data_IF_174013173603
#
_entry.id   IF_174013173603
#
_cell.length_a   1.000
_cell.length_b   1.000
_cell.length_c   1.000
_cell.angle_alpha   90.00
_cell.angle_beta   90.00
_cell.angle_gamma   90.00
#
_symmetry.space_group_name_H-M   'P 1'
#
loop_
_entity.id
_entity.type
_entity.pdbx_description
1 polymer ?
#
# COMPACT_ATOMS: atom_id res chain seq x y z
N UNK A 1 -1.11 -31.51 33.20
CA UNK A 1 -0.47 -30.84 32.57
C UNK A 1 0.44 -30.51 31.04
N UNK A 2 -0.39 -29.57 30.78
CA UNK A 2 -0.44 -28.43 29.71
C UNK A 2 0.02 -28.77 28.57
N UNK A 3 -0.91 -29.02 27.18
CA UNK A 3 -0.66 -27.80 26.21
C UNK A 3 0.18 -28.47 24.88
N UNK A 4 -0.47 -28.92 23.61
CA UNK A 4 -1.03 -28.03 22.47
C UNK A 4 -1.33 -28.79 21.93
N UNK A 5 -2.97 -28.97 20.91
CA UNK A 5 -3.33 -28.27 20.44
C UNK A 5 -2.94 -27.58 18.94
N UNK A 6 -3.27 -28.61 18.03
CA UNK A 6 -3.13 -28.28 16.65
C UNK A 6 -4.04 -28.87 15.90
N UNK A 7 -5.16 -27.35 15.59
CA UNK A 7 -6.70 -28.06 14.44
C UNK A 7 -5.83 -28.23 12.77
N UNK A 8 -6.32 -29.26 12.48
CA UNK A 8 -5.92 -29.14 11.31
C UNK A 8 -6.87 -28.58 10.02
N UNK A 9 -6.84 -27.49 9.02
CA UNK A 9 -7.83 -27.05 8.50
C UNK A 9 -8.41 -27.75 7.19
N UNK A 10 -9.61 -28.00 7.49
CA UNK A 10 -10.35 -28.30 6.48
C UNK A 10 -10.87 -27.24 5.46
N UNK A 11 -10.27 -27.97 4.13
CA UNK A 11 -10.97 -27.09 3.38
C UNK A 11 -12.42 -27.83 2.70
N UNK A 12 -13.61 -26.98 2.60
CA UNK A 12 -14.60 -27.12 2.09
C UNK A 12 -15.08 -26.65 0.43
N UNK A 13 -14.24 -27.14 -0.29
CA UNK A 13 -14.27 -27.19 -1.59
C UNK A 13 -15.85 -27.89 -1.54
N UNK A 14 -16.54 -26.71 -2.17
CA UNK A 14 -18.15 -27.51 -2.71
C UNK A 14 -18.24 -27.13 -3.91
N UNK A 15 -17.97 -28.27 -4.82
CA UNK A 15 -17.96 -28.70 -6.07
C UNK A 15 -19.79 -29.09 -6.52
N UNK A 16 -19.93 -28.24 -6.91
CA UNK A 16 -21.95 -28.85 -7.17
C UNK A 16 -21.39 -30.58 -8.28
N UNK A 17 -22.30 -31.48 -7.46
CA UNK A 17 -22.72 -32.95 -8.34
C UNK A 17 -24.23 -32.71 -8.06
N UNK A 18 -25.06 -32.81 -8.96
CA UNK A 18 -26.61 -32.88 -8.88
C UNK A 18 -26.56 -34.65 -9.39
N UNK A 19 -26.78 -35.33 -8.49
CA UNK A 19 -27.79 -36.89 -8.57
C UNK A 19 -28.94 -36.43 -7.61
N UNK A 20 -29.91 -36.93 -7.58
CA UNK A 20 -30.96 -36.85 -6.66
C UNK A 20 -30.65 -38.13 -5.77
N UNK A 21 -31.05 -38.29 -4.69
CA UNK A 21 -31.95 -39.20 -3.41
C UNK A 21 -31.70 -38.65 -1.88
N UNK A 22 -33.39 -37.93 -1.70
CA UNK A 22 -33.55 -37.45 -0.13
C UNK A 22 -33.68 -38.62 0.79
N UNK A 23 -32.91 -38.06 2.34
CA UNK A 23 -33.24 -38.48 3.29
C UNK A 23 -33.27 -37.38 4.35
N UNK A 24 -33.86 -37.38 5.45
CA UNK A 24 -34.87 -36.31 6.05
C UNK A 24 -33.86 -35.71 7.27
N UNK A 25 -34.11 -34.28 7.50
CA UNK A 25 -33.30 -34.40 9.18
C UNK A 25 -34.43 -34.81 9.87
N UNK A 26 -33.85 -35.58 11.51
CA UNK A 26 -34.93 -35.44 12.10
C UNK A 26 -35.19 -34.09 13.07
N UNK A 27 -36.14 -33.94 13.26
CA UNK A 27 -36.57 -32.32 13.85
C UNK A 27 -36.25 -32.90 15.95
N UNK A 28 -35.67 -32.19 16.34
CA UNK A 28 -35.91 -31.92 18.25
C UNK A 28 -36.90 -31.06 18.12
N UNK A 29 -38.22 -31.71 19.18
CA UNK A 29 -39.25 -31.06 19.42
C UNK A 29 -39.24 -30.20 20.40
N UNK A 30 -39.46 -29.10 21.09
CA UNK A 30 -40.55 -28.19 21.77
C UNK A 30 -41.36 -27.76 21.24
N UNK A 31 -42.39 -28.27 21.51
CA UNK A 31 -43.72 -27.20 20.81
C UNK A 31 -43.94 -26.25 22.12
N UNK A 32 -44.31 -24.83 21.19
CA UNK A 32 -45.61 -23.43 22.13
C UNK A 32 -45.85 -23.27 20.69
N UNK A 33 -47.23 -23.99 20.43
CA UNK A 33 -47.88 -23.76 19.06
C UNK A 33 -48.25 -21.81 19.06
N UNK A 34 -47.89 -21.23 18.12
CA UNK A 34 -49.17 -19.96 17.36
C UNK A 34 -48.67 -19.34 15.91
N UNK A 35 -48.99 -20.26 15.39
CA UNK A 35 -49.24 -19.47 13.86
C UNK A 35 -48.60 -18.00 13.27
N UNK A 36 -47.47 -18.65 12.60
CA UNK A 36 -46.95 -18.24 11.69
C UNK A 36 -46.49 -18.60 10.31
N UNK A 37 -47.46 -18.02 9.19
CA UNK A 37 -47.44 -18.30 7.73
C UNK A 37 -45.96 -18.47 7.23
N UNK A 38 -45.91 -19.39 6.89
CA UNK A 38 -44.43 -19.40 5.99
C UNK A 38 -44.26 -18.56 5.09
N UNK A 39 -43.70 -17.38 5.12
CA UNK A 39 -43.34 -16.14 4.63
C UNK A 39 -42.15 -16.87 3.53
N UNK A 40 -43.02 -16.46 2.07
CA UNK A 40 -42.76 -16.70 0.73
C UNK A 40 -41.70 -16.12 0.51
N UNK A 41 -39.96 -17.12 0.88
CA UNK A 41 -38.88 -16.37 0.14
C UNK A 41 -39.43 -16.39 -0.96
N UNK A 42 -39.62 -15.53 -1.90
CA UNK A 42 -39.91 -15.16 -3.29
C UNK A 42 -37.89 -14.55 -3.25
N UNK A 43 -37.51 -15.38 -3.66
CA UNK A 43 -36.22 -15.38 -3.88
C UNK A 43 -35.54 -13.78 -3.90
N UNK A 44 -34.86 -13.36 -3.81
CA UNK A 44 -34.37 -12.08 -4.18
C UNK A 44 -33.33 -12.13 -4.82
N UNK A 45 -33.01 -12.76 -5.92
CA UNK A 45 -32.41 -13.04 -7.38
C UNK A 45 -31.43 -11.89 -7.03
N UNK A 46 -29.75 -12.29 -7.22
CA UNK A 46 -28.90 -11.16 -6.99
C UNK A 46 -29.10 -9.89 -8.29
N UNK A 47 -29.52 -10.72 -9.66
CA UNK A 47 -30.04 -9.76 -10.47
C UNK A 47 -31.04 -9.04 -10.22
N UNK A 48 -31.93 -9.25 -9.62
CA UNK A 48 -33.21 -8.07 -8.68
C UNK A 48 -32.69 -7.03 -7.97
N UNK A 49 -31.38 -7.75 -6.90
CA UNK A 49 -31.20 -6.37 -6.38
C UNK A 49 -30.53 -5.36 -6.82
N UNK A 50 -29.48 -6.25 -8.01
CA UNK A 50 -28.80 -5.36 -8.80
C UNK A 50 -29.28 -4.09 -9.31
N UNK A 51 -30.48 -4.03 -9.59
CA UNK A 51 -31.30 -3.25 -10.88
C UNK A 51 -32.49 -2.15 -10.00
N UNK A 52 -33.08 -2.95 -8.61
CA UNK A 52 -33.87 -2.56 -7.28
C UNK A 52 -33.58 -1.22 -6.80
N UNK A 53 -34.32 -0.14 -7.06
CA UNK A 53 -33.84 1.19 -6.16
C UNK A 53 -33.70 0.95 -4.82
N UNK A 54 -32.60 2.11 -4.33
CA UNK A 54 -32.08 2.14 -2.56
C UNK A 54 -33.27 1.58 -1.69
N UNK A 55 -33.37 2.46 -1.62
CA UNK A 55 -34.64 3.26 -0.54
C UNK A 55 -35.71 1.83 -1.18
N UNK A 56 -36.10 1.49 -2.32
CA UNK A 56 -37.49 0.23 -1.90
C UNK A 56 -36.64 -0.92 -1.59
N UNK A 57 -35.06 -1.24 -1.74
CA UNK A 57 -34.73 -2.57 -1.25
C UNK A 57 -34.32 -2.63 0.38
N UNK A 58 -33.97 -1.90 0.72
CA UNK A 58 -34.18 -1.71 2.22
C UNK A 58 -35.08 -1.40 2.80
N UNK A 59 -36.68 -1.22 2.32
CA UNK A 59 -38.08 -1.33 2.86
C UNK A 59 -38.19 -2.95 2.49
N UNK A 60 -38.01 -3.59 1.67
CA UNK A 60 -37.83 -4.79 1.51
C UNK A 60 -37.29 -6.07 2.49
N UNK A 61 -35.98 -5.28 2.62
CA UNK A 61 -34.94 -6.09 3.74
C UNK A 61 -36.09 -6.24 5.37
N UNK A 62 -36.02 -5.05 5.58
CA UNK A 62 -36.86 -4.89 6.89
C UNK A 62 -38.01 -5.22 6.95
N UNK A 63 -38.80 -5.07 6.12
CA UNK A 63 -39.96 -6.65 6.08
C UNK A 63 -39.80 -7.78 6.01
N UNK A 64 -38.66 -8.30 5.47
CA UNK A 64 -38.05 -9.37 5.74
C UNK A 64 -37.86 -10.30 7.03
N UNK A 65 -37.37 -9.42 7.92
CA UNK A 65 -37.05 -9.24 9.30
C UNK A 65 -35.27 -9.11 9.26
N UNK A 66 -34.83 -8.90 8.39
CA UNK A 66 -33.31 -9.11 8.08
C UNK A 66 -32.85 -8.21 9.49
N UNK A 67 -31.45 -8.96 9.80
CA UNK A 67 -30.91 -7.90 10.96
C UNK A 67 -29.82 -6.78 10.27
N UNK A 68 -30.26 -5.69 10.83
CA UNK A 68 -29.91 -4.37 10.70
C UNK A 68 -28.78 -3.63 9.73
N UNK A 69 -27.55 -4.60 10.47
CA UNK A 69 -25.86 -4.56 10.01
C UNK A 69 -25.48 -5.71 8.84
N UNK A 70 -26.54 -6.52 8.59
CA UNK A 70 -26.25 -7.33 6.99
C UNK A 70 -27.29 -6.13 6.07
N UNK A 71 -28.27 -5.47 6.56
CA UNK A 71 -29.47 -4.60 5.86
C UNK A 71 -28.35 -3.51 5.18
N UNK A 72 -27.41 -2.82 6.31
CA UNK A 72 -26.24 -1.71 6.20
C UNK A 72 -25.00 -2.36 4.85
N UNK A 73 -24.58 -3.46 5.43
CA UNK A 73 -23.50 -4.16 4.49
C UNK A 73 -23.94 -4.37 3.20
N UNK A 74 -24.85 -5.10 3.21
CA UNK A 74 -25.28 -5.27 1.66
C UNK A 74 -25.74 -4.34 0.73
N UNK A 75 -26.67 -2.85 1.33
CA UNK A 75 -27.05 -1.71 0.78
C UNK A 75 -25.13 -1.27 0.43
N UNK A 76 -24.71 -1.13 1.47
CA UNK A 76 -23.50 -0.27 1.44
C UNK A 76 -22.26 -0.92 0.04
N UNK A 77 -22.55 -2.03 0.04
CA UNK A 77 -21.55 -2.66 -1.20
C UNK A 77 -22.67 -2.58 -2.51
N UNK A 78 -23.71 -2.51 -2.26
CA UNK A 78 -24.81 -1.95 -3.62
C UNK A 78 -24.37 -0.43 -3.66
N UNK A 79 -24.52 0.14 -2.98
CA UNK A 79 -24.01 1.63 -3.24
C UNK A 79 -22.88 1.62 -3.92
N UNK A 80 -22.08 1.34 -2.91
CA UNK A 80 -20.44 1.10 -3.86
C UNK A 80 -20.30 0.52 -5.19
N UNK A 81 -20.94 -0.65 -5.55
CA UNK A 81 -21.05 -1.75 -7.10
C UNK A 81 -21.54 -0.54 -7.33
N UNK A 82 -22.28 0.54 -7.81
CA UNK A 82 -23.29 1.07 -8.73
C UNK A 82 -22.30 2.41 -8.53
N UNK A 83 -21.73 3.11 -7.76
CA UNK A 83 -21.06 4.32 -7.94
C UNK A 83 -19.44 3.89 -7.84
N UNK A 84 -19.01 2.95 -7.49
CA UNK A 84 -17.48 2.72 -7.62
C UNK A 84 -17.50 1.32 -8.27
N UNK A 85 -17.34 1.08 -9.59
CA UNK A 85 -16.72 -0.16 -10.09
C UNK A 85 -15.25 -0.45 -9.74
N UNK A 86 -14.42 0.52 -9.50
CA UNK A 86 -12.88 0.14 -9.15
C UNK A 86 -13.31 -0.49 -7.39
N UNK A 87 -12.23 -1.29 -6.87
CA UNK A 87 -12.32 -1.69 -5.41
C UNK A 87 -11.76 -1.03 -4.67
N UNK A 88 -12.45 -0.20 -3.92
CA UNK A 88 -12.37 0.34 -2.87
C UNK A 88 -11.80 -0.91 -1.29
N UNK A 89 -10.60 -0.11 -0.89
CA UNK A 89 -9.99 -0.69 -0.26
C UNK A 89 -11.57 -1.46 0.98
N UNK A 90 -12.08 -2.35 1.40
CA UNK A 90 -12.77 -3.14 2.50
C UNK A 90 -12.20 -2.63 3.82
N UNK A 91 -13.14 -2.14 4.60
CA UNK A 91 -12.56 -1.54 5.86
C UNK A 91 -12.04 -3.18 6.74
N UNK A 92 -12.42 -4.27 6.18
CA UNK A 92 -11.71 -5.39 6.86
C UNK A 92 -9.86 -5.22 6.28
N UNK A 93 -9.86 -4.85 5.13
CA UNK A 93 -8.23 -4.14 4.74
C UNK A 93 -7.52 -3.22 5.58
N UNK A 94 -8.06 -2.35 6.12
CA UNK A 94 -7.96 -1.63 6.50
C UNK A 94 -6.75 -2.04 7.78
N UNK A 95 -5.46 -1.44 7.93
CA UNK A 95 -4.43 -1.89 9.24
C UNK A 95 -4.30 -0.84 9.44
N UNK A 96 -3.85 -0.69 11.00
CA UNK A 96 -3.00 0.63 11.68
C UNK A 96 -1.75 1.08 10.21
N UNK A 97 -1.87 2.88 9.83
CA UNK A 97 -1.28 3.04 9.36
C UNK A 97 0.41 3.27 9.97
N UNK A 98 1.24 2.10 9.86
CA UNK A 98 2.95 2.57 10.26
C UNK A 98 4.08 2.93 9.24
N UNK A 99 4.31 4.50 9.38
CA UNK A 99 5.26 4.84 8.77
C UNK A 99 6.31 4.39 8.70
N UNK A 100 6.79 3.56 9.22
CA UNK A 100 8.00 2.40 8.57
C UNK A 100 7.80 1.25 7.82
N UNK A 101 6.62 0.94 7.33
CA UNK A 101 6.27 -0.33 6.84
C UNK A 101 5.67 0.31 5.76
N UNK A 102 5.65 -1.05 4.53
CA UNK A 102 4.83 -1.47 3.16
C UNK A 102 3.64 -2.18 3.23
N UNK A 103 2.82 -1.45 3.09
CA UNK A 103 1.49 -2.70 2.95
C UNK A 103 0.94 -1.79 2.06
N UNK A 104 -0.76 -2.73 1.64
CA UNK A 104 -1.83 -1.44 1.48
C UNK A 104 -1.75 -0.45 1.89
N UNK A 105 -1.60 -0.52 3.20
CA UNK A 105 -1.78 0.86 3.60
C UNK A 105 -0.53 2.03 3.42
N UNK A 106 0.96 1.72 2.86
CA UNK A 106 1.36 2.59 2.05
C UNK A 106 1.57 3.05 1.08
N UNK A 107 0.37 2.57 0.03
CA UNK A 107 0.71 3.18 -1.53
C UNK A 107 0.11 4.71 -1.22
N UNK A 108 1.12 5.19 -1.80
CA UNK A 108 0.94 7.33 -1.64
C UNK A 108 -0.51 6.80 -2.40
N UNK A 109 -1.65 7.67 -2.24
CA UNK A 109 -2.50 8.31 -2.76
C UNK A 109 -1.97 9.12 -3.84
N UNK A 110 -1.93 8.37 -5.12
CA UNK A 110 -0.73 8.98 -6.19
C UNK A 110 -0.85 10.64 -6.22
N UNK A 111 0.16 11.11 -6.18
CA UNK A 111 0.00 12.70 -6.92
C UNK A 111 0.20 13.04 -8.29
N UNK A 112 -0.41 11.87 -8.92
CA UNK A 112 -0.95 12.14 -10.21
C UNK A 112 -2.27 12.48 -10.22
N UNK A 113 -2.86 13.16 -9.45
CA UNK A 113 -4.18 13.89 -9.43
C UNK A 113 -3.81 15.05 -10.11
N UNK A 114 -4.37 15.15 -11.32
CA UNK A 114 -4.66 16.51 -12.20
C UNK A 114 -5.87 16.99 -11.15
N UNK A 115 -5.98 18.32 -11.03
CA UNK A 115 -6.94 19.00 -10.18
C UNK A 115 -8.54 18.42 -10.94
N UNK A 116 -8.87 17.77 -12.20
CA UNK A 116 -9.58 17.42 -12.28
C UNK A 116 -10.21 15.97 -11.65
N UNK A 117 -9.09 15.34 -11.50
CA UNK A 117 -9.07 14.09 -10.98
C UNK A 117 -9.34 13.83 -9.32
N UNK A 118 -8.92 14.83 -8.76
CA UNK A 118 -9.06 15.44 -7.62
C UNK A 118 -10.69 15.80 -7.15
N UNK A 119 -11.08 16.99 -7.66
CA UNK A 119 -12.26 17.31 -8.05
C UNK A 119 -13.55 15.89 -8.32
N UNK A 120 -12.82 14.95 -8.84
CA UNK A 120 -14.01 14.26 -9.46
C UNK A 120 -14.00 12.85 -8.35
N UNK A 121 -13.22 13.09 -7.99
CA UNK A 121 -13.09 12.24 -6.59
C UNK A 121 -13.97 12.75 -5.64
N UNK A 122 -13.76 13.58 -5.25
CA UNK A 122 -14.10 14.48 -4.54
C UNK A 122 -15.56 14.49 -4.08
N UNK A 123 -16.06 14.90 -5.25
CA UNK A 123 -17.93 14.97 -5.93
C UNK A 123 -18.34 13.39 -6.22
N UNK A 124 -17.28 12.36 -6.18
CA UNK A 124 -17.94 11.27 -6.26
C UNK A 124 -18.08 11.18 -4.58
N UNK A 125 -17.48 10.58 -3.75
CA UNK A 125 -17.28 10.60 -2.56
C UNK A 125 -18.58 11.51 -1.80
N UNK A 126 -18.38 12.95 -1.61
CA UNK A 126 -19.89 13.24 -1.57
C UNK A 126 -20.85 12.95 -2.07
N UNK A 127 -21.08 12.41 -3.07
CA UNK A 127 -22.45 11.58 -3.66
C UNK A 127 -22.46 10.34 -2.42
N UNK A 128 -21.66 9.69 -2.87
CA UNK A 128 -21.40 8.26 -2.02
C UNK A 128 -21.96 9.07 -0.34
N UNK A 129 -21.31 9.48 0.54
CA UNK A 129 -21.65 10.09 1.35
C UNK A 129 -23.74 10.43 1.31
N UNK A 130 -23.61 11.40 0.46
CA UNK A 130 -25.40 11.76 0.63
C UNK A 130 -26.03 11.03 0.40
N UNK A 131 -26.05 9.77 -0.35
CA UNK A 131 -26.84 8.74 -0.76
C UNK A 131 -26.71 7.29 0.24
N UNK A 132 -25.51 7.62 1.26
CA UNK A 132 -25.12 6.40 2.42
C UNK A 132 -26.47 7.22 4.12
N UNK A 133 -26.51 8.79 3.81
CA UNK A 133 -26.83 9.76 4.83
C UNK A 133 -28.66 9.53 4.70
N UNK A 134 -28.94 9.57 3.44
CA UNK A 134 -29.97 9.74 2.70
C UNK A 134 -30.71 7.94 3.42
N UNK A 135 -30.18 6.67 2.99
CA UNK A 135 -30.53 5.08 3.23
C UNK A 135 -30.64 4.98 5.04
N UNK A 136 -29.41 5.67 5.56
CA UNK A 136 -29.35 5.32 7.28
C UNK A 136 -29.13 6.69 8.12
N UNK A 137 -29.71 7.63 8.33
CA UNK A 137 -29.93 9.02 8.62
C UNK A 137 -28.89 8.49 10.25
N UNK A 138 -28.29 8.90 10.73
CA UNK A 138 -27.52 8.74 12.18
C UNK A 138 -26.62 7.60 12.48
N UNK A 139 -26.27 6.78 11.20
CA UNK A 139 -25.38 6.04 11.11
C UNK A 139 -24.03 5.88 11.29
N UNK A 140 -22.82 5.91 12.13
CA UNK A 140 -21.78 5.71 11.94
C UNK A 140 -21.03 4.96 10.39
N UNK A 141 -20.97 5.49 9.62
CA UNK A 141 -20.83 4.90 8.16
C UNK A 141 -19.32 4.71 8.05
N UNK A 142 -19.57 3.51 7.05
CA UNK A 142 -17.95 3.14 7.14
C UNK A 142 -17.13 4.17 6.41
N UNK A 143 -17.39 5.15 6.06
CA UNK A 143 -17.17 6.60 5.32
C UNK A 143 -16.61 7.10 6.32
N UNK A 144 -16.91 7.11 7.63
CA UNK A 144 -16.48 7.73 9.28
C UNK A 144 -15.77 7.19 9.71
N UNK A 145 -15.31 5.83 9.66
CA UNK A 145 -14.32 4.94 9.74
C UNK A 145 -12.83 5.02 8.71
N UNK A 146 -13.21 5.26 7.37
CA UNK A 146 -12.23 5.37 6.58
C UNK A 146 -11.75 6.73 6.65
N UNK A 147 -12.46 7.79 6.92
CA UNK A 147 -12.48 9.28 7.53
C UNK A 147 -11.00 9.12 8.28
N UNK A 148 -11.80 8.74 9.38
CA UNK A 148 -10.56 8.57 10.72
C UNK A 148 -9.52 7.62 10.14
N UNK A 149 -9.13 6.88 9.66
CA UNK A 149 -7.91 6.24 9.39
C UNK A 149 -6.94 7.02 8.18
N UNK A 150 -7.87 7.72 7.54
CA UNK A 150 -6.79 8.50 6.66
C UNK A 150 -6.54 9.67 7.38
N UNK A 151 -7.22 10.47 8.42
CA UNK A 151 -6.54 11.58 9.54
C UNK A 151 -5.50 10.87 10.35
N UNK A 152 -5.72 9.38 10.65
CA UNK A 152 -4.55 9.03 11.54
C UNK A 152 -3.14 8.82 10.77
N UNK A 153 -3.27 8.45 9.59
CA UNK A 153 -2.27 8.16 8.38
C UNK A 153 -1.78 9.93 9.11
N UNK A 154 -2.29 10.44 8.10
CA UNK A 154 -2.25 12.22 7.37
C UNK A 154 -1.31 12.70 8.49
N UNK A 155 -2.11 12.64 9.62
CA UNK A 155 -1.74 13.65 10.88
C UNK A 155 -1.20 12.75 11.68
N UNK A 156 -1.43 11.57 12.42
CA UNK A 156 -0.86 11.14 13.49
C UNK A 156 -1.62 11.77 14.79
N UNK A 157 -1.37 11.98 15.62
CA UNK A 157 -1.71 12.94 16.89
C UNK A 157 -0.92 14.42 16.86
N UNK A 158 -1.68 15.01 15.90
CA UNK A 158 -1.47 16.21 15.80
C UNK A 158 -2.55 16.78 16.16
N UNK A 159 -2.60 17.66 16.71
CA UNK A 159 -3.64 18.68 17.60
C UNK A 159 -4.71 19.46 16.43
N UNK A 160 -6.30 19.30 16.06
CA UNK A 160 -6.90 20.04 15.39
C UNK A 160 -6.55 21.10 15.08
N UNK A 161 -6.50 22.13 15.82
CA UNK A 161 -6.51 23.65 15.72
C UNK A 161 -4.96 23.45 14.43
N UNK A 162 -3.82 22.77 14.80
CA UNK A 162 -2.42 22.71 14.44
C UNK A 162 -3.04 22.15 13.10
N UNK A 163 -3.29 20.85 12.91
CA UNK A 163 -3.79 20.35 11.77
C UNK A 163 -4.58 21.43 10.28
N UNK A 164 -5.73 22.69 10.90
CA UNK A 164 -6.41 23.44 10.27
C UNK A 164 -4.87 24.24 10.25
N UNK A 165 -4.30 25.00 10.85
CA UNK A 165 -3.39 25.80 10.42
C UNK A 165 -2.66 25.29 9.44
N UNK A 166 -1.70 24.22 9.52
CA UNK A 166 -0.94 23.45 8.41
C UNK A 166 -1.99 23.41 7.07
N UNK A 167 -2.74 22.55 7.08
CA UNK A 167 -4.13 22.82 5.77
C UNK A 167 -4.12 24.28 5.42
N UNK A 168 -4.61 25.03 6.08
CA UNK A 168 -4.65 26.43 5.34
C UNK A 168 -3.30 26.55 4.52
N UNK A 169 -2.18 26.82 5.04
CA UNK A 169 -0.84 26.77 4.94
C UNK A 169 -0.93 26.50 3.74
N UNK A 170 -0.62 24.68 3.74
CA UNK A 170 -0.47 23.98 2.38
C UNK A 170 -1.39 24.80 1.12
N UNK A 171 -2.33 24.49 1.65
CA UNK A 171 -3.26 24.97 0.35
C UNK A 171 -3.20 26.63 -0.28
N UNK A 172 -2.63 27.71 0.73
CA UNK A 172 -2.92 28.36 0.38
C UNK A 172 -1.04 28.87 -0.69
N UNK A 173 -0.07 27.76 -0.22
CA UNK A 173 1.15 27.91 -1.03
C UNK A 173 0.82 26.72 -2.24
N UNK A 174 -0.04 26.13 -2.16
CA UNK A 174 0.12 25.43 -3.53
C UNK A 174 -0.85 25.87 -4.59
N UNK A 175 -1.98 27.11 -4.04
CA UNK A 175 -2.71 28.04 -4.98
C UNK A 175 -1.96 28.69 -5.37
N UNK A 176 -0.62 29.47 -4.83
CA UNK A 176 0.22 30.46 -4.86
C UNK A 176 1.19 30.25 -6.17
N UNK A 177 1.67 28.97 -5.63
CA UNK A 177 2.22 28.17 -6.84
C UNK A 177 1.53 27.91 -8.36
N UNK A 178 0.31 27.11 -8.30
CA UNK A 178 -0.80 26.71 -9.20
C UNK A 178 -0.68 28.35 -10.15
N UNK A 179 -0.69 28.83 -9.59
CA UNK A 179 -1.31 30.62 -10.25
C UNK A 179 0.08 31.26 -10.37
N UNK A 180 1.24 31.01 -10.23
CA UNK A 180 2.39 31.28 -10.48
C UNK A 180 2.92 30.29 -11.83
N UNK A 181 2.58 29.26 -11.79
CA UNK A 181 2.57 28.12 -12.86
C UNK A 181 1.83 29.06 -14.41
N UNK A 182 0.34 28.94 -13.94
CA UNK A 182 -0.28 29.24 -14.68
C UNK A 182 -0.53 30.24 -15.70
N UNK A 183 -0.02 31.31 -14.96
CA UNK A 183 0.34 33.24 -15.39
C UNK A 183 1.56 32.97 -16.75
N UNK A 184 2.09 31.63 -16.54
CA UNK A 184 3.38 31.69 -17.02
C UNK A 184 3.27 30.51 -18.09
N UNK A 185 1.93 29.96 -18.84
CA UNK A 185 1.63 28.76 -19.08
C UNK A 185 2.70 27.49 -18.78
N UNK A 186 2.76 27.28 -18.09
CA UNK A 186 3.91 26.57 -17.11
C UNK A 186 5.32 26.23 -17.99
N UNK A 187 5.37 27.12 -18.47
CA UNK A 187 7.16 27.27 -19.21
C UNK A 187 7.80 28.02 -18.37
N UNK A 188 8.42 27.76 -17.81
CA UNK A 188 9.51 28.55 -16.75
C UNK A 188 10.66 28.56 -16.92
N UNK A 189 11.08 29.56 -17.03
CA UNK A 189 12.84 29.83 -17.20
C UNK A 189 13.56 30.31 -16.03
N UNK A 190 14.97 30.34 -15.95
CA UNK A 190 15.94 29.38 -14.66
C UNK A 190 15.72 30.36 -13.96
N UNK A 191 15.19 32.03 -13.98
CA UNK A 191 15.04 33.28 -13.20
C UNK A 191 13.27 32.52 -11.81
N UNK A 192 12.59 31.88 -12.64
CA UNK A 192 11.51 31.61 -12.27
C UNK A 192 11.15 30.52 -11.51
N UNK A 193 12.23 29.44 -11.55
CA UNK A 193 12.41 28.11 -11.15
C UNK A 193 13.18 28.35 -9.79
N UNK A 194 13.99 29.65 -9.89
CA UNK A 194 14.34 30.13 -8.86
C UNK A 194 13.49 30.41 -7.21
N UNK A 195 12.41 31.44 -8.25
CA UNK A 195 11.05 31.88 -7.39
C UNK A 195 10.20 30.86 -6.88
N UNK A 196 10.33 29.89 -7.53
CA UNK A 196 9.32 28.77 -7.18
C UNK A 196 10.01 27.47 -5.75
N UNK A 197 11.46 27.79 -5.98
CA UNK A 197 12.40 26.98 -4.54
C UNK A 197 12.21 27.79 -3.53
N UNK A 198 12.30 29.09 -3.92
CA UNK A 198 12.14 30.32 -2.39
C UNK A 198 10.79 29.99 -2.16
N UNK A 199 9.91 29.92 -2.95
CA UNK A 199 8.70 29.72 -2.43
C UNK A 199 7.85 28.44 -1.47
N UNK A 200 8.94 27.47 -2.19
CA UNK A 200 8.78 26.13 -1.62
C UNK A 200 9.37 26.22 -0.05
N UNK A 201 10.75 26.87 -0.28
CA UNK A 201 11.56 26.99 1.45
C UNK A 201 10.95 28.11 2.22
N UNK A 202 9.90 29.24 1.65
CA UNK A 202 8.91 29.79 2.73
C UNK A 202 7.85 28.95 3.58
N UNK A 203 7.83 27.99 2.42
CA UNK A 203 6.20 27.39 3.12
C UNK A 203 6.94 26.11 4.42
N UNK A 204 8.24 25.65 4.34
CA UNK A 204 9.14 24.89 4.92
C UNK A 204 9.10 25.86 5.86
N UNK A 205 9.74 27.09 6.12
CA UNK A 205 10.13 28.15 7.19
C UNK A 205 8.81 27.85 8.13
N UNK A 206 7.81 28.48 7.61
CA UNK A 206 6.42 28.64 8.27
C UNK A 206 5.79 27.59 8.77
N UNK A 207 6.02 25.86 8.25
CA UNK A 207 5.92 24.60 8.97
C UNK A 207 6.65 24.53 9.82
N UNK A 208 8.14 25.20 10.02
CA UNK A 208 8.74 24.87 11.14
C UNK A 208 8.51 25.81 11.96
N UNK A 209 7.90 26.98 11.53
CA UNK A 209 7.81 27.71 13.24
C UNK A 209 5.83 27.28 13.92
N UNK A 210 5.22 26.42 12.91
CA UNK A 210 4.37 26.46 13.46
C UNK A 210 4.29 24.92 14.27
N UNK A 211 4.61 23.76 14.30
CA UNK A 211 5.15 22.99 14.58
C UNK A 211 6.65 22.65 15.64
N UNK A 212 6.37 21.61 16.62
CA UNK A 212 7.57 21.86 17.36
C UNK A 212 8.51 20.64 16.36
N UNK A 213 9.51 20.47 16.85
CA UNK A 213 10.39 19.60 16.01
C UNK A 213 9.93 18.28 16.09
N UNK A 214 9.26 17.44 17.33
CA UNK A 214 8.35 16.55 17.26
C UNK A 214 7.76 16.18 16.30
N UNK A 215 6.48 16.95 16.44
CA UNK A 215 5.56 17.58 15.67
C UNK A 215 5.74 17.58 13.86
N UNK A 216 6.99 18.37 13.72
CA UNK A 216 7.64 18.68 12.17
C UNK A 216 7.48 17.02 11.41
N UNK A 217 8.96 16.21 12.37
CA UNK A 217 9.53 14.85 12.26
C UNK A 217 8.45 14.13 11.89
N UNK A 218 7.13 14.05 12.93
CA UNK A 218 6.24 12.81 12.90
C UNK A 218 5.49 13.38 11.29
N UNK A 219 5.50 14.73 11.48
CA UNK A 219 4.53 15.33 9.87
C UNK A 219 5.40 14.85 8.54
N UNK A 220 6.99 14.97 8.43
CA UNK A 220 7.86 14.64 7.75
C UNK A 220 7.97 13.05 7.28
N UNK A 221 7.28 12.07 8.36
CA UNK A 221 7.48 10.67 8.51
C UNK A 221 6.52 9.98 7.81
N UNK A 222 5.70 10.64 7.84
CA UNK A 222 4.16 10.65 7.03
C UNK A 222 3.82 10.76 5.57
N UNK A 223 4.28 12.48 5.59
CA UNK A 223 3.80 13.30 4.24
C UNK A 223 4.95 13.69 3.29
N UNK A 224 6.36 13.44 3.73
CA UNK A 224 7.88 13.82 2.85
C UNK A 224 7.97 12.68 1.71
N UNK A 225 8.25 12.85 0.30
CA UNK A 225 8.91 12.04 -0.25
C UNK A 225 9.35 11.15 -0.06
N UNK A 226 10.53 11.62 0.77
CA UNK A 226 11.85 10.78 1.44
C UNK A 226 11.13 9.63 2.03
N UNK A 227 10.03 9.81 3.36
CA UNK A 227 9.41 8.43 3.82
C UNK A 227 9.12 7.84 2.61
N UNK A 228 8.27 7.98 2.03
CA UNK A 228 7.44 7.37 0.83
C UNK A 228 8.55 6.55 0.27
N UNK A 229 9.42 6.95 -0.73
CA UNK A 229 10.30 6.49 -1.33
C UNK A 229 11.04 5.21 -0.43
N UNK A 230 11.66 5.29 1.02
CA UNK A 230 11.78 4.95 2.05
C UNK A 230 11.30 3.54 2.21
N UNK A 231 10.17 3.68 2.38
CA UNK A 231 8.77 2.53 2.32
C UNK A 231 8.85 1.63 1.68
N UNK A 232 9.04 1.85 0.03
CA UNK A 232 8.99 0.73 -0.85
C UNK A 232 10.25 0.18 -0.95
N UNK A 233 11.70 1.30 -0.83
CA UNK A 233 12.94 0.82 -0.95
C UNK A 233 13.26 -0.21 0.48
N UNK A 234 12.69 0.12 1.61
CA UNK A 234 13.19 -0.75 2.79
C UNK A 234 12.08 -1.64 2.90
N UNK A 235 11.24 -2.00 2.37
CA UNK A 235 10.11 -2.97 2.12
C UNK A 235 11.08 -4.86 2.70
N UNK A 236 11.74 -4.75 1.48
CA UNK A 236 13.05 -6.00 1.66
C UNK A 236 13.75 -5.68 3.03
N UNK A 237 13.99 -4.42 3.31
CA UNK A 237 14.81 -4.64 4.67
C UNK A 237 13.93 -4.76 5.93
N UNK A 238 12.44 -4.26 5.99
CA UNK A 238 11.65 -4.87 7.45
C UNK A 238 12.38 -3.69 8.47
N UNK A 239 12.73 -2.82 8.79
CA UNK A 239 13.17 -2.16 9.19
C UNK A 239 12.24 -1.73 10.89
N UNK A 240 12.95 -1.99 11.63
CA UNK A 240 12.09 -1.52 13.11
C UNK A 240 11.97 0.01 13.02
N UNK A 241 10.80 0.91 13.95
CA UNK A 241 11.03 2.01 13.83
C UNK A 241 11.64 2.85 13.96
N UNK A 242 12.56 2.38 15.02
CA UNK A 242 14.21 3.34 15.68
C UNK A 242 15.02 3.31 14.09
N UNK A 243 15.09 2.41 13.70
CA UNK A 243 16.35 2.13 11.99
C UNK A 243 15.53 2.83 11.07
N UNK A 244 14.29 3.14 10.85
CA UNK A 244 13.49 3.62 9.78
C UNK A 244 13.74 5.43 10.53
N UNK A 245 13.44 5.84 11.25
CA UNK A 245 13.31 7.30 11.35
C UNK A 245 15.02 7.96 11.78
N UNK A 246 16.06 6.82 12.18
CA UNK A 246 17.22 7.07 12.21
C UNK A 246 17.94 7.10 10.72
N UNK A 247 17.59 6.07 9.64
CA UNK A 247 17.96 6.30 8.40
C UNK A 247 17.25 7.25 8.05
N UNK A 248 15.65 8.30 7.85
CA UNK A 248 15.49 8.98 8.11
C UNK A 248 15.81 10.18 8.34
N UNK A 249 16.03 9.84 9.17
CA UNK A 249 16.75 11.57 9.30
C UNK A 249 18.46 11.96 8.71
N UNK A 250 19.06 10.73 8.52
CA UNK A 250 20.27 11.27 7.54
C UNK A 250 19.73 11.57 6.16
N UNK A 251 18.82 10.99 5.92
CA UNK A 251 18.30 11.07 4.23
C UNK A 251 17.62 12.07 3.97
N UNK A 252 16.46 12.36 4.85
CA UNK A 252 16.09 13.80 4.64
C UNK A 252 16.51 15.07 4.57
N UNK A 253 17.29 15.20 5.32
CA UNK A 253 17.96 16.75 4.71
C UNK A 253 18.68 16.97 3.58
N UNK A 254 18.97 15.72 3.23
CA UNK A 254 19.71 15.72 1.42
C UNK A 254 18.71 16.43 0.68
N UNK A 255 17.21 15.20 0.80
CA UNK A 255 16.42 15.42 -0.53
C UNK A 255 16.02 17.32 -0.19
N UNK A 256 15.60 17.95 1.18
CA UNK A 256 15.67 19.31 1.39
C UNK A 256 16.67 20.00 0.78
N UNK A 257 17.83 19.87 0.74
CA UNK A 257 18.69 20.58 0.34
C UNK A 257 19.01 20.24 -0.77
N UNK A 258 18.87 19.75 -2.00
CA UNK A 258 18.66 19.44 -3.45
C UNK A 258 17.59 18.82 -4.01
N UNK A 259 16.42 18.87 -3.86
CA UNK A 259 15.13 18.91 -4.37
C UNK A 259 14.56 19.42 -5.47
N UNK A 260 15.22 21.22 -4.82
CA UNK A 260 15.12 21.85 -6.22
C UNK A 260 16.19 22.11 -7.37
N UNK A 261 16.97 21.05 -7.02
CA UNK A 261 18.59 20.84 -7.91
C UNK A 261 18.08 19.73 -8.71
N UNK A 262 17.74 20.07 -10.32
CA UNK A 262 18.12 19.46 -10.98
C UNK A 262 19.05 18.30 -11.42
N UNK A 263 19.57 16.93 -11.74
CA UNK A 263 20.77 16.39 -11.70
C UNK A 263 21.19 16.81 -13.50
N UNK A 264 22.16 16.61 -13.52
CA UNK A 264 22.79 17.09 -14.49
C UNK A 264 23.22 18.15 -14.89
N UNK A 265 22.52 19.08 -13.98
CA UNK A 265 22.50 20.82 -14.56
C UNK A 265 23.55 21.21 -14.01
N UNK A 266 24.57 21.27 -12.81
CA UNK A 266 25.39 21.92 -12.70
C UNK A 266 26.84 20.53 -12.07
N UNK A 267 28.05 20.44 -12.40
CA UNK A 267 28.77 19.45 -12.14
C UNK A 267 29.33 19.65 -10.45
N UNK A 268 29.11 20.55 -10.19
CA UNK A 268 29.43 21.10 -8.72
C UNK A 268 28.36 20.91 -7.87
N UNK A 269 27.19 20.99 -8.08
CA UNK A 269 26.34 21.00 -7.19
C UNK A 269 26.35 19.31 -7.04
N UNK A 270 25.76 18.36 -8.31
CA UNK A 270 26.28 16.93 -8.34
C UNK A 270 27.29 16.34 -7.65
N UNK A 271 28.97 17.13 -7.47
CA UNK A 271 29.65 16.27 -6.34
C UNK A 271 28.91 16.68 -5.25
N UNK A 272 28.75 17.85 -4.55
CA UNK A 272 28.24 18.29 -3.10
C UNK A 272 26.98 17.34 -2.98
N UNK A 273 26.43 16.97 -3.91
CA UNK A 273 25.24 15.63 -3.70
C UNK A 273 25.57 14.26 -3.56
N UNK A 274 26.76 14.18 -4.48
CA UNK A 274 27.32 12.63 -4.45
C UNK A 274 28.00 12.54 -3.17
N UNK A 275 28.75 13.62 -2.55
CA UNK A 275 29.66 13.37 -0.97
C UNK A 275 28.86 13.66 -0.20
N UNK A 276 27.72 14.19 -0.31
CA UNK A 276 26.61 13.60 0.83
C UNK A 276 25.54 12.55 1.18
N UNK A 277 25.38 11.88 0.17
CA UNK A 277 24.75 10.98 0.05
C UNK A 277 25.91 9.49 0.16
N UNK A 278 27.07 9.51 0.37
CA UNK A 278 28.22 8.72 0.47
C UNK A 278 28.35 9.25 2.02
N UNK A 279 28.36 10.22 2.10
CA UNK A 279 28.60 10.09 3.97
C UNK A 279 27.26 10.09 4.66
N UNK A 280 26.43 10.28 4.56
CA UNK A 280 24.56 9.77 4.58
C UNK A 280 25.04 7.87 4.89
N UNK A 281 25.22 7.35 3.71
CA UNK A 281 25.42 6.02 3.46
C UNK A 281 26.55 5.49 4.52
N UNK A 282 27.92 6.09 4.65
CA UNK A 282 28.90 5.67 5.70
C UNK A 282 28.46 5.82 7.39
N UNK A 283 27.23 6.79 7.40
CA UNK A 283 26.58 6.91 8.75
C UNK A 283 25.25 5.78 8.70
N UNK A 284 24.83 5.48 7.71
CA UNK A 284 23.89 4.32 7.65
C UNK A 284 24.66 2.89 8.43
N UNK A 285 25.58 2.89 7.61
CA UNK A 285 26.78 1.33 7.83
C UNK A 285 27.31 1.78 9.20
N UNK A 286 27.77 2.56 9.97
CA UNK A 286 27.88 2.92 11.45
C UNK A 286 26.44 2.38 12.66
N UNK A 287 25.53 3.08 11.94
CA UNK A 287 24.41 2.86 12.61
C UNK A 287 23.98 1.58 12.73
N UNK A 288 23.14 0.92 11.65
CA UNK A 288 23.29 -0.28 11.13
C UNK A 288 24.06 -1.51 11.81
N UNK A 289 25.42 -0.96 11.67
CA UNK A 289 26.17 -2.15 11.96
C UNK A 289 26.26 -3.40 10.74
N UNK A 290 27.30 -4.28 10.43
CA UNK A 290 27.78 -4.61 9.09
C UNK A 290 26.67 -5.72 8.66
N UNK A 291 26.37 -6.59 8.99
CA UNK A 291 24.65 -7.23 8.82
C UNK A 291 23.83 -6.76 8.36
N UNK A 292 23.22 -5.57 9.23
CA UNK A 292 21.91 -5.25 9.22
C UNK A 292 22.23 -4.33 7.97
N UNK A 293 23.55 -3.69 7.69
CA UNK A 293 23.89 -2.61 6.55
C UNK A 293 23.55 -3.57 5.20
N UNK A 294 24.30 -4.73 5.14
CA UNK A 294 23.85 -5.67 4.20
C UNK A 294 23.04 -6.25 3.88
N UNK A 295 21.74 -6.34 4.29
CA UNK A 295 20.48 -6.14 4.77
C UNK A 295 19.98 -5.08 3.75
N UNK A 296 20.27 -3.57 4.34
CA UNK A 296 19.59 -2.97 3.97
C UNK A 296 20.09 -2.58 2.69
N UNK A 297 21.32 -2.67 2.06
CA UNK A 297 21.87 -2.20 0.45
C UNK A 297 21.09 -3.15 -0.13
N UNK A 298 20.88 -4.73 -0.12
CA UNK A 298 20.24 -5.36 -0.59
C UNK A 298 18.97 -4.90 -0.87
N UNK A 299 17.99 -4.42 -0.05
CA UNK A 299 16.61 -3.57 0.22
C UNK A 299 16.47 -2.24 -1.23
N UNK A 300 17.87 -1.92 -1.35
CA UNK A 300 18.13 -1.26 -2.37
C UNK A 300 18.01 -1.51 -3.65
N UNK A 301 18.56 -2.79 -4.16
CA UNK A 301 18.25 -3.28 -5.32
C UNK A 301 17.15 -3.08 -5.68
N UNK A 302 16.74 -2.88 -7.29
CA UNK A 302 15.40 -2.82 -7.74
C UNK A 302 15.11 -4.34 -8.11
N UNK A 303 15.86 -5.26 -8.43
CA UNK A 303 15.29 -6.44 -8.76
C UNK A 303 15.21 -7.05 -7.13
N UNK A 304 15.51 -7.09 -6.02
CA UNK A 304 15.10 -6.96 -4.65
C UNK A 304 14.08 -6.80 -4.40
N UNK A 305 13.39 -5.25 -4.80
CA UNK A 305 12.15 -4.74 -4.86
C UNK A 305 10.74 -5.49 -5.42
N UNK A 306 11.22 -5.89 -6.64
CA UNK A 306 10.45 -6.70 -7.18
C UNK A 306 10.40 -7.81 -6.84
N UNK A 307 11.40 -8.80 -6.19
CA UNK A 307 11.15 -9.84 -5.67
C UNK A 307 10.20 -10.07 -4.02
N UNK A 308 10.52 -8.75 -3.56
CA UNK A 308 9.70 -8.59 -2.12
C UNK A 308 8.33 -8.62 -2.99
N UNK A 309 7.60 -7.51 -4.10
CA UNK A 309 6.60 -7.48 -4.41
C UNK A 309 5.81 -8.35 -4.80
N UNK A 310 6.57 -9.25 -5.49
CA UNK A 310 6.08 -10.86 -5.70
C UNK A 310 5.84 -11.67 -4.46
N UNK A 311 6.87 -11.32 -3.23
CA UNK A 311 7.03 -12.11 -2.45
C UNK A 311 5.15 -11.74 -1.46
N UNK A 312 5.09 -10.69 -1.72
CA UNK A 312 3.86 -10.25 -0.65
C UNK A 312 2.55 -10.96 -1.39
N UNK A 313 2.28 -10.89 -2.62
CA UNK A 313 1.53 -11.98 -3.20
C UNK A 313 1.50 -13.40 -2.46
N UNK A 314 2.55 -13.84 -2.66
CA UNK A 314 3.11 -15.33 -1.87
C UNK A 314 3.10 -15.12 -0.77
N UNK A 315 2.73 -14.29 0.14
CA UNK A 315 2.44 -14.16 1.33
C UNK A 315 4.08 -14.43 2.34
N UNK A 316 4.99 -14.08 1.99
CA UNK A 316 6.31 -14.12 2.33
C UNK A 316 7.00 -13.52 3.15
N UNK A 317 7.61 -13.90 4.07
CA UNK A 317 8.54 -12.56 4.94
C UNK A 317 9.47 -12.04 4.31
N UNK A 318 9.78 -10.91 4.53
CA UNK A 318 11.20 -10.32 4.23
C UNK A 318 12.39 -10.67 4.09
N UNK A 319 13.09 -11.83 4.99
CA UNK A 319 13.80 -12.38 5.87
C UNK A 319 14.03 -13.85 4.21
N UNK A 320 12.95 -14.01 4.03
CA UNK A 320 13.01 -15.38 3.11
C UNK A 320 13.24 -14.57 1.47
N UNK A 321 12.80 -13.35 1.36
CA UNK A 321 12.93 -12.73 -0.18
C UNK A 321 14.55 -12.50 0.31
N UNK A 322 14.81 -11.64 1.02
CA UNK A 322 16.06 -11.50 0.74
C UNK A 322 17.79 -12.81 0.84
N UNK A 323 16.56 -13.85 1.68
CA UNK A 323 17.60 -15.27 1.28
C UNK A 323 18.07 -15.72 0.28
N UNK A 324 16.39 -15.41 -0.74
CA UNK A 324 16.36 -15.91 -1.97
C UNK A 324 17.28 -15.03 -3.16
N UNK A 325 17.32 -13.50 -2.48
CA UNK A 325 17.98 -12.69 -3.88
C UNK A 325 19.53 -13.29 -3.46
N UNK A 326 19.61 -13.47 -2.54
CA UNK A 326 21.27 -13.58 -2.05
C UNK A 326 21.67 -14.86 -2.63
N UNK A 327 21.02 -15.91 -2.22
CA UNK A 327 21.26 -17.34 -3.29
C UNK A 327 21.15 -16.62 -5.29
N UNK A 328 20.19 -15.98 -5.23
CA UNK A 328 20.32 -15.62 -6.99
C UNK A 328 21.95 -14.57 -7.51
N UNK A 329 22.12 -13.95 -6.49
CA UNK A 329 23.35 -13.32 -6.67
C UNK A 329 24.32 -14.20 -6.49
N UNK A 330 24.47 -15.24 -5.55
CA UNK A 330 25.82 -16.14 -6.02
C UNK A 330 25.73 -16.86 -6.66
N UNK A 331 24.85 -17.46 -7.55
CA UNK A 331 24.26 -18.20 -8.63
C UNK A 331 24.93 -17.39 -9.79
N UNK A 332 24.42 -15.65 -9.68
CA UNK A 332 24.88 -15.38 -10.98
C UNK A 332 26.29 -14.78 -10.39
N UNK A 333 27.12 -15.02 -9.86
CA UNK A 333 28.59 -14.43 -10.13
C UNK A 333 29.22 -16.07 -9.99
N UNK A 334 28.85 -17.12 -9.88
CA UNK A 334 29.41 -18.35 -10.05
C UNK A 334 29.18 -18.94 -11.23
N UNK A 335 27.88 -17.97 -12.04
CA UNK A 335 27.82 -18.70 -13.75
C UNK A 335 29.06 -17.63 -14.11
N UNK A 336 28.96 -16.35 -14.21
CA UNK A 336 30.14 -15.15 -14.71
C UNK A 336 31.48 -16.02 -14.48
N UNK A 337 32.17 -17.13 -13.35
CA UNK A 337 33.05 -17.40 -13.45
C UNK A 337 33.58 -18.89 -14.20
N UNK A 338 32.38 -19.49 -14.59
CA UNK A 338 32.51 -20.83 -15.31
C UNK A 338 33.09 -20.59 -16.59
N UNK A 339 33.39 -19.16 -16.99
CA UNK A 339 33.90 -18.74 -19.01
C UNK A 339 35.25 -18.96 -18.98
N UNK A 340 35.70 -19.84 -17.55
CA UNK A 340 36.92 -19.97 -17.47
C UNK A 340 37.14 -21.19 -17.46
N UNK A 341 36.20 -22.42 -17.24
CA UNK A 341 36.07 -23.71 -17.85
C UNK A 341 35.39 -24.25 -19.20
N UNK A 342 36.15 -25.48 -19.97
CA UNK A 342 35.87 -25.99 -20.81
C UNK A 342 34.25 -25.84 -21.15
N UNK A 343 33.83 -25.72 -22.37
CA UNK A 343 32.65 -25.95 -22.97
C UNK A 343 31.74 -27.10 -22.51
N UNK A 344 31.91 -27.91 -22.42
CA UNK A 344 31.01 -29.30 -21.85
C UNK A 344 31.26 -29.06 -20.09
N UNK A 345 31.74 -29.07 -19.37
CA UNK A 345 31.92 -29.02 -17.98
C UNK A 345 31.12 -27.44 -17.47
N UNK A 346 31.22 -26.40 -18.62
CA UNK A 346 30.31 -25.23 -18.00
C UNK A 346 29.04 -25.14 -18.67
N UNK A 347 28.90 -25.82 -19.63
CA UNK A 347 27.26 -26.57 -19.57
C UNK A 347 26.66 -27.50 -18.30
N UNK A 348 27.32 -28.07 -18.06
CA UNK A 348 26.38 -28.99 -17.43
C UNK A 348 26.22 -28.18 -16.23
N UNK A 349 27.42 -27.71 -15.60
CA UNK A 349 27.42 -26.75 -14.36
C UNK A 349 26.33 -25.67 -14.48
N UNK A 350 26.44 -24.54 -15.22
CA UNK A 350 25.32 -23.99 -16.11
C UNK A 350 24.26 -24.75 -15.55
N UNK A 351 24.10 -25.57 -16.04
CA UNK A 351 22.12 -25.89 -16.12
C UNK A 351 22.19 -26.26 -14.76
N UNK A 352 23.11 -27.19 -13.92
CA UNK A 352 22.48 -27.52 -12.39
C UNK A 352 22.43 -26.30 -11.63
N UNK A 353 23.16 -25.18 -12.22
CA UNK A 353 23.25 -24.09 -11.01
C UNK A 353 21.78 -23.25 -11.05
N UNK A 354 21.05 -23.24 -12.83
CA UNK A 354 19.98 -22.85 -12.92
C UNK A 354 19.08 -23.48 -12.71
N UNK A 355 18.77 -24.84 -12.65
CA UNK A 355 18.15 -26.30 -12.34
C UNK A 355 18.01 -25.79 -10.12
N UNK A 356 19.14 -25.80 -9.76
CA UNK A 356 19.10 -25.56 -8.49
C UNK A 356 18.53 -24.32 -8.05
N UNK A 357 18.47 -22.71 -8.29
CA UNK A 357 17.84 -21.99 -8.41
C UNK A 357 16.60 -21.88 -8.51
N UNK A 358 15.94 -22.49 -9.84
CA UNK A 358 14.69 -22.46 -10.13
C UNK A 358 13.88 -23.52 -8.79
N UNK A 359 14.22 -24.48 -8.52
CA UNK A 359 14.14 -25.27 -7.71
C UNK A 359 13.61 -24.58 -6.03
N UNK A 360 14.60 -23.79 -5.94
CA UNK A 360 14.43 -22.90 -4.46
C UNK A 360 13.65 -21.75 -4.55
N UNK A 361 13.47 -21.34 -5.38
CA UNK A 361 12.38 -19.98 -5.98
C UNK A 361 10.90 -21.06 -5.54
N UNK A 362 10.85 -21.92 -6.37
CA UNK A 362 9.93 -23.21 -6.82
C UNK A 362 9.34 -23.21 -4.60
N UNK A 363 10.26 -23.08 -3.73
CA UNK A 363 9.23 -23.09 -2.84
C UNK A 363 8.54 -22.19 -1.52
N UNK A 364 8.96 -21.00 -2.71
CA UNK A 364 8.19 -19.53 -2.03
C UNK A 364 7.10 -19.43 -3.17
N UNK A 365 7.61 -19.08 -4.09
CA UNK A 365 6.65 -18.71 -5.34
C UNK A 365 6.22 -19.83 -6.31
N UNK A 366 5.03 -19.37 -7.24
CA UNK A 366 4.55 -20.27 -8.05
C UNK A 366 5.27 -20.18 -9.36
N UNK A 367 5.19 -21.51 -10.24
CA UNK A 367 5.77 -21.90 -11.34
C UNK A 367 6.00 -20.80 -12.11
N UNK A 368 4.86 -20.08 -12.51
CA UNK A 368 4.60 -18.73 -13.26
C UNK A 368 5.48 -17.51 -13.22
N UNK A 369 5.65 -17.31 -12.04
CA UNK A 369 6.07 -15.98 -10.77
C UNK A 369 7.77 -16.52 -10.95
N UNK A 370 8.28 -17.54 -10.72
CA UNK A 370 9.23 -17.56 -10.57
C UNK A 370 9.97 -17.70 -12.08
N UNK A 371 9.16 -18.64 -13.40
CA UNK A 371 9.80 -18.54 -14.53
C UNK A 371 10.06 -16.81 -14.89
N UNK A 372 9.04 -15.99 -14.91
CA UNK A 372 9.14 -14.67 -15.20
C UNK A 372 9.94 -13.99 -14.26
N UNK A 373 10.33 -13.98 -13.12
CA UNK A 373 11.57 -13.44 -12.64
C UNK A 373 12.96 -14.05 -13.16
N UNK A 374 13.07 -15.56 -13.54
CA UNK A 374 14.13 -15.92 -13.73
C UNK A 374 14.72 -15.56 -15.62
N UNK A 375 13.72 -15.18 -16.28
CA UNK A 375 13.07 -14.92 -17.33
C UNK A 375 13.91 -13.93 -17.71
N UNK A 376 13.22 -12.15 -16.46
CA UNK A 376 13.30 -11.12 -16.92
C UNK A 376 14.97 -10.82 -16.37
N UNK A 377 15.49 -11.56 -15.52
CA UNK A 377 16.65 -11.60 -15.04
C UNK A 377 17.71 -12.42 -16.33
N UNK A 378 17.26 -13.03 -16.83
CA UNK A 378 18.46 -13.66 -18.44
C UNK A 378 18.93 -14.95 -17.89
N UNK A 379 18.60 -15.39 -16.69
CA UNK A 379 18.91 -17.04 -16.04
C UNK A 379 18.00 -18.09 -16.55
N UNK A 380 16.92 -17.61 -17.37
CA UNK A 380 16.11 -18.96 -17.82
C UNK A 380 15.63 -18.52 -18.77
N UNK A 381 15.73 -19.72 -20.06
CA UNK A 381 15.06 -18.87 -21.47
C UNK A 381 13.68 -18.75 -21.39
#
# INVERSE_FOLDING_TARGET
>A
MIHSALPIIHLLRLTAVITGIGVSIVCARAEAVSTATPLTTEALSFDRIATTDLPALKNSLEKAGWPDSHIRALLGLEVQRRLNPEPVLRFEDLKPFHFWHTGPDSLPVSNLNTPELVKARTAREELVRAKYDELFPHAETETGLLDRWEEQRRWGDLPADKRAQVLALLDRSARARDDFLESRGRMLNPQEWETLWQTNHDTRRQLEQLLTADELLDYDLRNSNTAARMRNELDAFAPTRDEFIAVFRLRHPLELAFEDKPHGGDPAIDAQREAAEKSALEKTAALLGPARFDDYLISLDPVCQTLRFDGRHARTDAATVRRLYRSFLNAKQRLASLDTQPLPEREAAATSLKAGIHREFRTVFDEEATRRFLQEQSLWP
#
